data_IF_122924552312
#
_entry.id   IF_122924552312
#
_cell.length_a   1.000
_cell.length_b   1.000
_cell.length_c   1.000
_cell.angle_alpha   90.00
_cell.angle_beta   90.00
_cell.angle_gamma   90.00
#
_symmetry.space_group_name_H-M   'P 1'
#
loop_
_entity.id
_entity.type
_entity.pdbx_description
1 polymer ?
#
# COMPACT_ATOMS: atom_id res chain seq x y z
N UNK A 1 -81.99 -1.05 0.28
CA UNK A 1 -82.63 0.87 -0.05
C UNK A 1 -81.32 1.55 0.69
N UNK A 2 -80.79 1.97 0.06
CA UNK A 2 -79.40 2.96 0.05
C UNK A 2 -79.51 3.84 1.27
N UNK A 3 -78.28 3.90 2.02
CA UNK A 3 -77.72 5.40 3.03
C UNK A 3 -76.52 5.00 3.25
N UNK A 4 -75.22 5.74 2.38
CA UNK A 4 -74.68 6.82 2.52
C UNK A 4 -74.46 7.25 3.78
N UNK A 5 -72.89 7.73 4.04
CA UNK A 5 -72.70 8.71 4.72
C UNK A 5 -71.34 8.82 5.98
N UNK A 6 -70.27 8.94 5.16
CA UNK A 6 -68.80 8.51 5.59
C UNK A 6 -68.19 10.03 6.87
N UNK A 7 -67.34 9.42 7.68
CA UNK A 7 -66.50 10.11 8.37
C UNK A 7 -65.43 9.82 9.14
N UNK A 8 -64.02 9.37 7.85
CA UNK A 8 -63.10 10.03 7.90
C UNK A 8 -62.50 9.99 9.25
N UNK A 9 -60.99 9.50 9.78
CA UNK A 9 -59.96 9.90 10.62
C UNK A 9 -58.99 8.96 11.00
N UNK A 10 -57.73 8.59 10.41
CA UNK A 10 -56.60 8.49 11.56
C UNK A 10 -56.31 7.38 12.28
N UNK A 11 -55.59 6.50 11.87
CA UNK A 11 -54.21 6.55 12.25
C UNK A 11 -53.27 5.16 11.23
N UNK A 12 -53.41 5.34 9.82
CA UNK A 12 -52.02 4.83 8.75
C UNK A 12 -50.88 6.29 9.38
N UNK A 13 -50.04 5.49 9.38
CA UNK A 13 -48.47 6.20 9.24
C UNK A 13 -48.18 6.07 11.53
N UNK A 14 -47.44 5.05 11.61
CA UNK A 14 -45.97 4.97 11.91
C UNK A 14 -45.05 4.03 12.43
N UNK A 15 -45.43 3.69 11.31
CA UNK A 15 -43.80 2.31 10.86
C UNK A 15 -41.91 3.69 10.67
N UNK A 16 -41.54 3.71 11.92
CA UNK A 16 -40.55 4.20 11.81
C UNK A 16 -39.78 3.20 12.29
N UNK A 17 -38.81 2.87 11.57
CA UNK A 17 -37.85 2.36 12.10
C UNK A 17 -36.92 2.51 12.71
N UNK A 18 -36.93 2.01 14.06
CA UNK A 18 -35.46 2.80 15.06
C UNK A 18 -34.61 1.32 14.43
N UNK A 19 -33.78 1.49 13.62
CA UNK A 19 -32.77 0.79 13.39
C UNK A 19 -31.59 1.45 12.23
N UNK A 20 -30.27 1.37 12.92
CA UNK A 20 -29.37 1.69 11.92
C UNK A 20 -28.74 3.08 12.39
N UNK A 21 -28.24 2.89 13.82
CA UNK A 21 -26.61 3.51 14.17
C UNK A 21 -25.99 3.45 14.88
N UNK A 22 -25.08 2.31 15.22
CA UNK A 22 -24.43 1.91 15.99
C UNK A 22 -23.22 1.20 14.95
N UNK A 23 -22.38 2.01 13.98
CA UNK A 23 -21.57 1.20 13.25
C UNK A 23 -19.90 2.38 12.20
N UNK A 24 -19.82 3.17 13.24
CA UNK A 24 -18.90 3.98 12.47
C UNK A 24 -17.90 4.77 13.42
N UNK A 25 -17.86 4.28 15.29
CA UNK A 25 -16.45 4.46 15.06
C UNK A 25 -15.77 3.46 16.14
N UNK A 26 -14.95 2.65 15.33
CA UNK A 26 -14.28 1.41 16.06
C UNK A 26 -13.62 1.45 14.73
N UNK A 27 -13.25 1.77 14.02
CA UNK A 27 -12.39 1.30 12.91
C UNK A 27 -10.81 2.44 13.02
N UNK A 28 -10.68 3.22 13.60
CA UNK A 28 -9.41 4.10 13.34
C UNK A 28 -8.41 3.96 14.39
N UNK A 29 -8.36 2.96 15.84
CA UNK A 29 -7.85 2.54 16.43
C UNK A 29 -8.09 0.71 16.58
N UNK A 30 -8.10 0.07 15.43
CA UNK A 30 -7.94 -1.07 15.03
C UNK A 30 -6.76 -1.43 14.20
N UNK A 31 -5.61 -1.84 14.52
CA UNK A 31 -4.97 -2.67 13.34
C UNK A 31 -4.94 -4.20 13.03
N UNK A 32 -4.20 -4.64 11.82
CA UNK A 32 -4.16 -6.40 11.83
C UNK A 32 -2.61 -6.17 12.52
N UNK A 33 -2.44 -6.92 13.08
CA UNK A 33 -1.04 -7.46 14.31
C UNK A 33 -0.56 -8.88 13.49
N UNK A 34 0.53 -8.98 13.17
CA UNK A 34 1.43 -10.15 12.66
C UNK A 34 2.05 -10.50 13.88
N UNK A 35 2.42 -11.82 14.40
CA UNK A 35 3.11 -12.68 14.80
C UNK A 35 3.90 -14.07 13.98
N UNK A 36 5.24 -13.24 13.80
CA UNK A 36 6.49 -14.33 13.63
C UNK A 36 6.94 -14.96 14.39
N UNK A 37 7.09 -16.21 13.83
CA UNK A 37 8.22 -17.89 14.45
C UNK A 37 10.07 -16.72 14.85
N UNK A 38 10.93 -17.55 15.39
CA UNK A 38 12.23 -17.22 15.23
C UNK A 38 12.47 -17.09 13.77
N UNK A 39 12.07 -17.81 12.67
CA UNK A 39 12.68 -18.34 11.68
C UNK A 39 12.02 -17.23 10.89
N UNK A 40 11.17 -16.25 11.21
CA UNK A 40 10.49 -15.46 10.34
C UNK A 40 9.61 -14.88 9.27
N UNK A 41 9.31 -16.44 9.81
CA UNK A 41 7.51 -16.91 9.01
C UNK A 41 6.34 -16.25 10.05
N UNK A 42 4.96 -15.84 9.16
CA UNK A 42 4.28 -15.56 10.07
C UNK A 42 3.20 -17.00 10.65
N UNK A 43 3.42 -16.50 11.45
CA UNK A 43 2.59 -17.46 12.20
C UNK A 43 1.01 -16.90 12.82
N UNK A 44 0.58 -16.11 12.95
CA UNK A 44 -0.72 -15.70 13.36
C UNK A 44 -1.22 -13.98 12.69
N UNK A 45 -2.59 -13.61 12.66
CA UNK A 45 -2.76 -13.07 12.07
C UNK A 45 -4.03 -12.55 13.45
N UNK A 46 -4.56 -11.48 14.20
CA UNK A 46 -4.70 -11.12 15.37
C UNK A 46 -5.54 -9.26 14.97
N UNK A 47 -6.24 -8.77 15.46
CA UNK A 47 -6.59 -7.50 15.17
C UNK A 47 -6.23 -7.01 16.49
N UNK A 48 -5.34 -6.39 16.72
CA UNK A 48 -5.38 -5.37 18.08
C UNK A 48 -6.04 -4.13 17.47
N UNK A 49 -6.58 -3.66 19.12
CA UNK A 49 -7.92 -2.14 18.85
C UNK A 49 -7.13 -1.82 20.43
N UNK A 50 -6.84 -0.54 20.50
CA UNK A 50 -6.77 0.15 21.09
C UNK A 50 -7.61 1.09 21.41
N UNK A 51 -7.74 1.98 22.61
CA UNK A 51 -8.59 2.64 23.33
C UNK A 51 -7.64 4.22 23.35
N UNK A 52 -7.52 5.53 22.65
CA UNK A 52 -6.77 6.39 22.93
C UNK A 52 -6.78 6.56 24.02
N UNK A 53 -5.71 7.09 25.14
CA UNK A 53 -5.39 7.52 26.02
C UNK A 53 -5.77 6.67 27.48
N UNK A 54 -5.75 5.40 27.06
CA UNK A 54 -5.95 3.99 28.06
C UNK A 54 -4.42 3.83 27.93
N UNK A 55 -3.17 3.84 28.95
CA UNK A 55 -1.70 3.83 28.98
C UNK A 55 -1.50 2.78 29.49
N UNK A 56 -2.42 1.90 29.87
CA UNK A 56 -2.38 0.41 30.43
C UNK A 56 -2.41 -0.74 29.36
N UNK A 57 -2.95 -0.31 27.86
CA UNK A 57 -2.98 -1.32 26.60
C UNK A 57 -1.72 -0.87 25.67
N UNK A 58 -1.13 0.34 26.21
CA UNK A 58 -0.05 0.78 24.68
C UNK A 58 1.19 -0.44 25.25
N UNK A 59 1.40 -1.24 24.29
CA UNK A 59 2.69 -2.23 24.42
C UNK A 59 3.97 -1.27 24.48
N UNK A 60 4.72 -0.94 25.96
CA UNK A 60 5.55 -0.71 25.63
C UNK A 60 6.82 -1.20 24.54
N UNK A 61 7.74 0.12 23.81
CA UNK A 61 8.73 -0.45 22.73
C UNK A 61 8.18 -0.52 21.60
N UNK A 62 6.77 -0.45 21.43
CA UNK A 62 6.61 -0.56 19.84
C UNK A 62 6.16 0.41 19.12
N UNK A 63 7.69 1.02 18.45
CA UNK A 63 7.60 1.75 17.34
C UNK A 63 6.91 1.34 16.69
N UNK A 64 5.63 2.21 15.79
CA UNK A 64 4.99 2.26 14.91
C UNK A 64 5.95 2.32 13.87
N UNK A 65 6.00 1.82 13.09
CA UNK A 65 6.32 2.19 11.42
C UNK A 65 6.20 2.68 11.13
N UNK A 66 6.27 4.30 10.84
CA UNK A 66 5.59 4.78 10.20
C UNK A 66 5.62 4.56 8.86
N UNK A 67 4.51 5.28 8.28
CA UNK A 67 4.36 5.00 6.76
C UNK A 67 5.90 5.70 6.11
N UNK A 68 5.92 7.06 6.71
CA UNK A 68 7.09 7.58 6.28
C UNK A 68 8.51 6.94 5.80
N UNK A 69 9.00 6.37 6.97
CA UNK A 69 10.11 5.07 7.17
C UNK A 69 10.42 4.91 5.71
N UNK A 70 9.10 4.05 5.43
CA UNK A 70 9.03 3.21 3.88
C UNK A 70 9.58 4.23 2.67
N UNK A 71 9.12 5.67 2.82
CA UNK A 71 9.41 6.49 2.04
C UNK A 71 11.13 7.12 1.72
N UNK A 72 11.68 6.53 3.14
CA UNK A 72 13.13 6.76 3.00
C UNK A 72 13.95 6.00 2.58
N UNK A 73 13.32 4.87 1.91
CA UNK A 73 14.20 3.72 1.43
C UNK A 73 13.81 2.49 0.73
N UNK A 74 12.63 3.44 -0.34
CA UNK A 74 11.73 2.81 -1.37
C UNK A 74 12.10 3.53 -2.72
N UNK A 75 12.59 2.67 -3.68
CA UNK A 75 12.53 3.30 -4.71
C UNK A 75 11.40 3.46 -5.84
N UNK A 76 10.84 4.51 -6.15
CA UNK A 76 9.57 4.61 -6.58
C UNK A 76 9.80 4.60 -8.57
N UNK A 77 9.08 3.78 -9.14
CA UNK A 77 9.14 3.37 -10.48
C UNK A 77 7.77 3.33 -11.30
N UNK A 78 7.71 4.64 -12.07
CA UNK A 78 6.23 4.84 -12.89
C UNK A 78 6.69 5.67 -14.18
N UNK A 79 5.82 5.12 -15.25
CA UNK A 79 4.55 4.01 -15.07
C UNK A 79 4.81 3.14 -14.48
N UNK A 80 3.98 2.73 -14.22
CA UNK A 80 3.95 0.44 -13.86
C UNK A 80 2.77 0.02 -14.01
N UNK A 81 2.27 -0.64 -15.22
CA UNK A 81 2.59 -0.84 -15.91
C UNK A 81 3.51 -0.03 -17.18
N UNK A 82 4.69 -0.03 -17.92
CA UNK A 82 4.97 0.81 -19.43
C UNK A 82 5.41 -0.33 -20.38
N UNK A 83 5.06 1.02 -21.51
CA UNK A 83 5.76 0.03 -22.69
C UNK A 83 6.96 0.91 -23.20
N UNK A 84 7.24 2.25 -22.73
CA UNK A 84 8.31 2.48 -23.77
C UNK A 84 9.36 3.44 -22.92
N UNK A 85 8.67 3.59 -21.59
CA UNK A 85 9.73 3.91 -20.43
C UNK A 85 9.41 4.04 -19.24
N UNK A 86 10.55 3.74 -18.11
CA UNK A 86 10.24 4.33 -16.65
C UNK A 86 10.82 5.39 -16.13
N UNK A 87 10.31 6.07 -15.62
CA UNK A 87 11.19 7.09 -14.69
C UNK A 87 10.86 6.48 -13.27
N UNK A 88 12.25 6.59 -12.94
CA UNK A 88 12.50 6.11 -11.38
C UNK A 88 13.76 7.11 -10.44
N UNK A 89 12.63 7.08 -9.24
CA UNK A 89 12.91 7.89 -8.27
C UNK A 89 13.42 7.37 -7.04
N UNK A 90 14.78 8.02 -7.24
CA UNK A 90 15.87 7.27 -5.76
C UNK A 90 15.29 7.81 -4.40
N UNK A 91 15.23 7.21 -3.83
CA UNK A 91 15.57 8.00 -1.94
C UNK A 91 16.74 8.45 -1.78
N UNK A 92 16.83 9.61 -0.85
CA UNK A 92 17.96 10.05 -0.22
C UNK A 92 18.45 11.43 -1.43
N UNK A 93 19.11 12.19 -0.64
CA UNK A 93 19.66 13.23 -0.94
C UNK A 93 21.28 13.02 -2.09
N UNK A 94 20.70 12.99 -3.30
CA UNK A 94 22.01 13.29 -4.57
C UNK A 94 22.63 11.58 -5.04
N UNK A 95 22.14 10.54 -4.50
CA UNK A 95 22.78 9.27 -4.91
C UNK A 95 23.53 9.18 -5.83
N UNK A 96 25.03 8.36 -6.06
CA UNK A 96 25.72 8.27 -7.03
C UNK A 96 25.56 6.42 -6.87
N UNK A 97 25.77 5.63 -8.15
CA UNK A 97 25.93 4.05 -8.15
C UNK A 97 25.44 3.56 -9.15
N UNK A 98 25.07 2.85 -9.72
CA UNK A 98 24.43 1.75 -10.81
C UNK A 98 23.29 1.75 -10.56
N UNK A 99 22.05 1.82 -11.49
CA UNK A 99 21.13 1.47 -11.90
C UNK A 99 20.68 0.28 -13.05
N UNK A 100 20.32 -0.73 -13.00
CA UNK A 100 19.97 -1.91 -13.68
C UNK A 100 18.64 -2.66 -13.80
N UNK A 101 18.05 -2.64 -14.59
CA UNK A 101 17.12 -3.81 -15.06
C UNK A 101 17.35 -4.96 -15.57
N UNK A 102 16.89 -6.32 -14.11
CA UNK A 102 17.11 -7.78 -14.13
C UNK A 102 16.03 -8.50 -14.65
N UNK A 103 16.03 -9.38 -15.12
CA UNK A 103 14.96 -10.20 -15.28
C UNK A 103 14.85 -11.25 -14.11
N UNK A 104 14.12 -11.98 -13.89
CA UNK A 104 13.52 -13.05 -13.01
C UNK A 104 14.45 -14.33 -13.03
N UNK A 105 15.84 -14.19 -13.70
CA UNK A 105 17.04 -15.29 -13.58
C UNK A 105 18.46 -14.32 -13.24
N UNK A 106 17.92 -12.88 -12.68
CA UNK A 106 19.18 -12.12 -12.63
C UNK A 106 19.98 -11.48 -13.65
N UNK A 107 19.61 -11.71 -14.33
CA UNK A 107 20.36 -11.53 -15.83
C UNK A 107 20.21 -9.87 -16.05
N UNK A 108 20.82 -9.29 -16.17
CA UNK A 108 20.93 -7.70 -16.83
C UNK A 108 20.96 -7.42 -18.02
N UNK A 109 20.48 -6.77 -18.23
CA UNK A 109 19.50 -6.48 -19.95
C UNK A 109 20.08 -4.81 -20.10
N UNK A 110 19.75 -4.16 -18.89
CA UNK A 110 19.72 -2.70 -18.98
C UNK A 110 21.12 -2.25 -18.09
N UNK A 111 22.43 -1.85 -17.98
CA UNK A 111 22.82 -1.04 -16.92
C UNK A 111 22.95 0.44 -17.13
N UNK A 112 23.01 1.64 -16.31
CA UNK A 112 23.48 3.37 -16.39
C UNK A 112 24.38 3.59 -15.10
N UNK A 113 25.19 4.33 -15.69
CA UNK A 113 25.25 4.85 -13.55
C UNK A 113 24.64 6.61 -13.52
N UNK A 114 24.09 6.32 -12.81
CA UNK A 114 23.10 7.44 -12.07
C UNK A 114 23.98 8.64 -11.22
N UNK A 115 23.47 9.77 -10.81
CA UNK A 115 24.08 10.83 -10.26
C UNK A 115 22.91 11.35 -9.97
N UNK A 116 22.31 11.05 -8.90
CA UNK A 116 21.53 12.12 -8.58
C UNK A 116 19.71 11.40 -8.32
N UNK A 117 18.40 11.70 -7.89
CA UNK A 117 17.48 11.10 -7.45
C UNK A 117 16.27 10.54 -8.74
N UNK A 118 16.65 11.13 -9.91
CA UNK A 118 15.93 10.77 -11.30
C UNK A 118 16.84 10.01 -12.28
N UNK A 119 16.05 9.47 -12.76
CA UNK A 119 17.13 8.09 -13.76
C UNK A 119 15.39 7.99 -14.80
N UNK A 120 15.95 7.21 -16.34
CA UNK A 120 14.92 7.30 -17.09
C UNK A 120 15.85 6.03 -17.55
N UNK A 121 14.72 4.89 -17.71
CA UNK A 121 15.63 3.46 -18.17
C UNK A 121 14.48 3.39 -19.54
N UNK A 122 14.75 3.36 -20.71
CA UNK A 122 14.10 3.04 -21.77
C UNK A 122 14.17 1.21 -22.24
N UNK A 123 13.00 0.85 -22.80
CA UNK A 123 12.23 -0.58 -22.63
C UNK A 123 11.44 -0.71 -23.59
N UNK A 124 11.54 0.08 -24.82
CA UNK A 124 10.95 -0.19 -25.93
C UNK A 124 11.43 -1.70 -26.42
N UNK A 125 12.61 -1.96 -26.81
CA UNK A 125 13.12 -3.19 -27.15
C UNK A 125 13.06 -4.66 -25.99
N UNK A 126 12.94 -4.59 -24.79
CA UNK A 126 12.32 -5.44 -23.84
C UNK A 126 11.24 -6.30 -24.05
N UNK A 127 11.49 -7.33 -24.09
CA UNK A 127 9.87 -8.55 -24.21
C UNK A 127 8.95 -8.08 -22.68
N UNK A 128 7.91 -8.71 -23.20
CA UNK A 128 7.04 -8.12 -22.10
C UNK A 128 7.30 -9.35 -20.69
N UNK A 129 6.89 -8.97 -19.70
CA UNK A 129 7.15 -9.34 -18.42
C UNK A 129 7.58 -8.59 -17.64
N UNK A 130 7.75 -9.66 -16.30
CA UNK A 130 8.21 -9.14 -14.88
C UNK A 130 9.65 -8.70 -14.94
N UNK A 131 10.15 -7.78 -14.94
CA UNK A 131 11.29 -7.17 -14.18
C UNK A 131 12.11 -6.82 -12.99
N UNK A 132 12.56 -6.36 -12.40
CA UNK A 132 13.58 -5.65 -11.29
C UNK A 132 13.96 -4.88 -11.58
N UNK A 133 14.49 -3.58 -10.97
CA UNK A 133 15.25 -2.45 -11.15
C UNK A 133 15.68 -2.36 -10.16
N UNK A 134 17.18 -2.58 -10.00
CA UNK A 134 18.06 -2.42 -8.85
C UNK A 134 19.12 -1.70 -9.38
N UNK A 135 18.92 -0.72 -8.12
CA UNK A 135 19.84 0.64 -7.71
C UNK A 135 21.07 -0.19 -6.74
N UNK A 136 22.41 0.45 -7.40
CA UNK A 136 23.55 -0.33 -6.26
C UNK A 136 24.42 1.12 -5.91
N UNK A 137 24.79 1.20 -4.78
CA UNK A 137 25.72 2.21 -4.52
C UNK A 137 26.60 1.33 -2.99
N UNK A 138 27.81 0.93 -3.62
CA UNK A 138 28.94 0.65 -2.63
C UNK A 138 28.44 -1.16 -2.34
N UNK A 139 28.32 -0.99 -1.06
CA UNK A 139 27.40 -2.26 -0.46
C UNK A 139 25.92 -2.13 -0.52
N UNK A 140 25.30 -1.16 -0.64
CA UNK A 140 23.97 -0.86 -0.37
C UNK A 140 22.92 -1.29 -1.88
N UNK A 141 22.11 -2.36 -1.88
CA UNK A 141 21.14 -2.25 -3.00
C UNK A 141 19.98 -1.92 -3.00
N UNK A 142 19.43 -1.25 -3.41
CA UNK A 142 17.83 -1.38 -3.21
C UNK A 142 16.93 -1.84 -4.80
N UNK A 143 15.74 -2.57 -4.55
CA UNK A 143 15.32 -3.39 -5.55
C UNK A 143 13.52 -2.81 -5.81
N UNK A 144 13.47 -3.02 -6.95
CA UNK A 144 11.73 -2.77 -7.00
C UNK A 144 11.19 -3.42 -7.91
N UNK A 145 10.29 -3.95 -8.45
CA UNK A 145 9.67 -4.80 -9.02
C UNK A 145 8.63 -3.65 -10.12
N UNK A 146 9.12 -3.91 -11.62
CA UNK A 146 8.07 -3.62 -12.58
C UNK A 146 7.81 -4.46 -13.71
N UNK A 147 7.06 -3.64 -14.39
CA UNK A 147 6.33 -4.98 -15.42
C UNK A 147 6.22 -4.00 -16.92
N UNK A 148 6.92 -4.48 -17.58
CA UNK A 148 6.56 -4.37 -19.56
C UNK A 148 5.61 -5.04 -20.52
N UNK A 149 5.14 -4.11 -21.04
CA UNK A 149 3.74 -4.21 -21.40
C UNK A 149 3.63 -3.58 -23.03
N UNK A 150 4.01 -4.02 -24.04
CA UNK A 150 3.71 -3.46 -25.33
C UNK A 150 2.12 -3.89 -25.84
#
# INVERSE_FOLDING_TARGET
MARNGSYLLRCCTAVLVIAVSCGASAQEHCRVRYLYNASGDRTQRDWHCWIPGDLENEPEGWAYKNRNVLAAIHMEVAPNPSSDRFNVVLPGDAPSGTLSLVNALGAVLFSQNVAGTRASIEVGDIPNGAYYIRFSSGSESIISSCVVQH
#
